data_IF_960088489714
#
_entry.id   IF_960088489714
#
_cell.length_a   1.000
_cell.length_b   1.000
_cell.length_c   1.000
_cell.angle_alpha   90.00
_cell.angle_beta   90.00
_cell.angle_gamma   90.00
#
_symmetry.space_group_name_H-M   'P 1'
#
loop_
_entity.id
_entity.type
_entity.pdbx_description
1 polymer ?
#
# COMPACT_ATOMS: atom_id res chain seq x y z
N UNK A 1 -10.22 4.83 -5.96
CA UNK A 1 -10.54 3.96 -4.93
C UNK A 1 -11.17 2.46 -5.67
N UNK A 2 -11.98 3.06 -6.61
CA UNK A 2 -13.09 1.61 -7.10
C UNK A 2 -11.58 0.63 -8.09
N UNK A 3 -10.89 1.52 -8.32
CA UNK A 3 -9.91 0.51 -9.10
C UNK A 3 -8.99 -0.36 -8.25
N UNK A 4 -9.57 -0.54 -7.16
CA UNK A 4 -8.46 -2.01 -5.88
C UNK A 4 -9.89 -3.01 -6.39
N UNK A 5 -10.87 -2.49 -6.86
CA UNK A 5 -11.76 -3.90 -7.25
C UNK A 5 -11.33 -4.69 -8.62
N UNK A 6 -10.71 -3.98 -9.42
CA UNK A 6 -10.32 -4.32 -10.69
C UNK A 6 -9.29 -5.19 -10.80
N UNK A 7 -8.65 -6.28 -11.35
CA UNK A 7 -7.50 -7.14 -11.39
C UNK A 7 -7.15 -7.77 -13.16
N UNK A 8 -6.06 -7.38 -13.13
CA UNK A 8 -5.11 -7.62 -14.64
C UNK A 8 -5.64 -9.41 -15.25
N UNK A 9 -5.85 -10.26 -14.14
CA UNK A 9 -6.07 -11.74 -14.28
C UNK A 9 -6.39 -12.52 -13.27
N UNK A 10 -6.71 -13.67 -13.41
CA UNK A 10 -6.68 -14.21 -12.59
C UNK A 10 -5.92 -15.09 -11.07
N UNK A 11 -4.45 -14.87 -11.21
CA UNK A 11 -3.42 -14.80 -10.72
C UNK A 11 -2.80 -13.72 -10.09
N UNK A 12 -3.22 -12.66 -10.86
CA UNK A 12 -3.40 -11.37 -9.83
C UNK A 12 -3.86 -11.05 -9.16
N UNK A 13 -5.25 -11.27 -9.04
CA UNK A 13 -6.94 -11.85 -8.07
C UNK A 13 -6.21 -12.52 -7.24
N UNK A 14 -5.82 -13.64 -7.56
CA UNK A 14 -5.76 -14.72 -6.08
C UNK A 14 -4.47 -14.35 -5.03
N UNK A 15 -3.73 -13.70 -6.10
CA UNK A 15 -2.01 -13.29 -4.91
C UNK A 15 -2.60 -12.23 -4.31
N UNK A 16 -2.75 -11.22 -4.94
CA UNK A 16 -3.69 -10.34 -3.84
C UNK A 16 -4.29 -10.35 -3.00
N UNK A 17 -5.55 -11.47 -2.91
CA UNK A 17 -6.29 -12.07 -1.97
C UNK A 17 -5.74 -12.75 -1.18
N UNK A 18 -4.89 -13.73 -1.63
CA UNK A 18 -3.67 -14.54 -0.58
C UNK A 18 -3.25 -13.30 0.29
N UNK A 19 -2.48 -12.83 -0.44
CA UNK A 19 -1.44 -11.56 0.81
C UNK A 19 -2.46 -10.97 1.56
N UNK A 20 -3.44 -10.11 1.32
CA UNK A 20 -4.38 -9.63 1.60
C UNK A 20 -4.96 -10.57 3.53
N UNK A 21 -5.40 -11.86 2.78
CA UNK A 21 -6.11 -12.60 3.88
C UNK A 21 -4.57 -13.20 4.59
N UNK A 22 -3.52 -13.62 4.43
CA UNK A 22 -2.50 -14.02 5.20
C UNK A 22 -2.18 -12.81 6.25
N UNK A 23 -1.44 -11.58 5.56
CA UNK A 23 -1.09 -10.59 6.47
C UNK A 23 -2.39 -9.38 6.82
N UNK A 24 -3.16 -9.09 6.60
CA UNK A 24 -4.22 -8.55 6.77
C UNK A 24 -5.26 -9.44 7.96
N UNK A 25 -5.56 -10.83 8.21
CA UNK A 25 -6.28 -11.06 8.98
C UNK A 25 -5.62 -10.96 10.46
N UNK A 26 -4.11 -11.40 10.09
CA UNK A 26 -3.73 -11.56 11.91
C UNK A 26 -3.32 -10.01 12.30
N UNK A 27 -3.00 -9.36 11.53
CA UNK A 27 -3.23 -7.78 12.00
C UNK A 27 -4.65 -6.86 12.62
N UNK A 28 -5.60 -7.49 12.09
CA UNK A 28 -7.37 -7.36 12.34
C UNK A 28 -7.48 -7.86 13.34
N UNK A 29 -6.85 -9.23 13.73
CA UNK A 29 -7.38 -9.74 15.02
C UNK A 29 -7.12 -9.65 16.17
N UNK A 30 -5.53 -8.65 16.07
CA UNK A 30 -5.03 -7.99 17.21
C UNK A 30 -5.63 -6.27 17.44
N UNK A 31 -5.72 -5.87 16.08
CA UNK A 31 -5.77 -4.12 16.30
C UNK A 31 -7.66 -3.86 16.05
N UNK A 32 -8.10 -4.74 15.55
CA UNK A 32 -9.49 -4.55 15.16
C UNK A 32 -9.51 -4.25 13.84
N UNK A 33 -11.14 -4.55 13.36
CA UNK A 33 -11.41 -4.22 11.73
C UNK A 33 -11.13 -2.99 11.16
N UNK A 34 -11.56 -1.70 11.99
CA UNK A 34 -11.79 -0.62 11.90
C UNK A 34 -10.29 0.15 11.61
N UNK A 35 -8.76 -0.43 12.03
CA UNK A 35 -8.03 0.39 12.02
C UNK A 35 -7.03 -0.16 11.31
N UNK A 36 -7.41 -1.51 10.90
CA UNK A 36 -6.73 -2.26 9.61
C UNK A 36 -7.51 -2.24 8.41
N UNK A 37 -8.66 -1.82 8.41
CA UNK A 37 -8.97 -1.00 7.31
C UNK A 37 -9.10 0.59 6.62
N UNK A 38 -9.00 1.15 7.74
CA UNK A 38 -8.20 2.08 7.18
C UNK A 38 -7.22 2.32 6.61
N UNK A 39 -5.81 1.91 7.23
CA UNK A 39 -4.66 1.60 6.55
C UNK A 39 -5.04 1.12 5.07
N UNK A 40 -5.94 0.00 4.97
CA UNK A 40 -5.63 -0.51 3.68
C UNK A 40 -6.51 0.26 2.72
N UNK A 41 -7.40 1.23 3.35
CA UNK A 41 -8.24 2.35 2.59
C UNK A 41 -7.11 3.49 2.08
N UNK A 42 -6.11 4.05 3.26
CA UNK A 42 -5.49 4.88 3.13
C UNK A 42 -4.68 4.45 1.70
N UNK A 43 -4.14 3.10 2.00
CA UNK A 43 -2.93 2.65 0.82
C UNK A 43 -4.15 2.63 -0.22
N UNK A 44 -4.51 2.20 -0.75
CA UNK A 44 -5.46 2.33 -2.00
C UNK A 44 -5.51 3.89 -2.51
N UNK A 45 -6.17 4.72 -1.74
CA UNK A 45 -5.96 6.08 -2.02
C UNK A 45 -4.60 6.71 -2.27
N UNK A 46 -3.45 6.45 -1.35
CA UNK A 46 -2.06 7.09 -1.84
C UNK A 46 -1.41 6.18 -2.83
N UNK A 47 -1.89 5.18 -2.81
CA UNK A 47 -1.56 4.15 -4.33
C UNK A 47 -1.77 5.12 -5.34
N UNK A 48 -3.23 5.38 -5.62
CA UNK A 48 -3.80 6.22 -6.77
C UNK A 48 -3.02 7.82 -6.76
N UNK A 49 -2.81 8.26 -5.60
CA UNK A 49 -2.65 9.75 -5.93
C UNK A 49 -1.19 9.87 -6.16
N UNK A 50 -0.23 8.69 -5.47
CA UNK A 50 0.90 8.53 -5.95
C UNK A 50 0.90 8.52 -7.67
N UNK A 51 0.46 7.26 -7.56
CA UNK A 51 0.87 7.21 -9.44
C UNK A 51 0.40 8.53 -10.36
N UNK A 52 -0.76 9.22 -10.18
CA UNK A 52 -1.19 10.16 -10.69
C UNK A 52 -0.17 11.47 -10.70
N UNK A 53 0.86 11.55 -9.46
CA UNK A 53 2.28 12.60 -9.23
C UNK A 53 3.18 11.98 -10.39
N UNK A 54 3.43 10.81 -10.54
CA UNK A 54 4.59 10.38 -10.45
C UNK A 54 4.73 9.22 -11.80
N UNK A 55 3.74 8.74 -12.07
CA UNK A 55 3.62 7.55 -13.42
C UNK A 55 1.80 7.59 -14.11
N UNK A 56 1.39 9.16 -14.52
CA UNK A 56 0.52 9.35 -15.01
C UNK A 56 -0.42 8.57 -15.75
N UNK A 57 0.46 8.35 -17.02
CA UNK A 57 0.83 7.58 -18.02
C UNK A 57 -0.19 5.81 -17.89
N UNK A 58 0.36 5.16 -16.81
CA UNK A 58 0.01 3.90 -16.31
C UNK A 58 -2.06 3.72 -15.74
N UNK A 59 -2.37 2.73 -16.30
CA UNK A 59 -3.78 2.31 -16.05
C UNK A 59 -3.56 1.81 -14.62
N UNK A 60 -3.98 2.10 -13.11
CA UNK A 60 -4.56 1.68 -12.16
C UNK A 60 -5.17 0.69 -12.08
N UNK A 61 -4.98 -0.77 -11.51
CA UNK A 61 -6.33 -1.47 -12.00
C UNK A 61 -5.27 -2.53 -10.38
N UNK A 62 -5.77 -3.14 -9.44
CA UNK A 62 -5.97 -3.93 -8.59
C UNK A 62 -5.85 -3.68 -6.78
N UNK A 63 -5.52 -3.91 -6.11
CA UNK A 63 -6.06 -3.93 -4.57
C UNK A 63 -4.25 -3.73 -3.71
N UNK A 64 -3.63 -3.63 -4.41
CA UNK A 64 -2.38 -3.86 -4.42
C UNK A 64 -1.50 -2.45 -3.67
N UNK A 65 -2.33 -1.53 -3.74
CA UNK A 65 -2.08 -0.10 -3.01
C UNK A 65 -2.31 -0.56 -1.53
N UNK A 66 -3.37 -1.42 -1.29
CA UNK A 66 -3.78 -1.78 0.37
C UNK A 66 -3.10 -2.71 0.39
N UNK A 67 -2.63 -3.75 -0.05
CA UNK A 67 -1.93 -5.04 0.37
C UNK A 67 -0.11 -4.46 0.65
N UNK A 68 0.23 -3.84 -0.07
CA UNK A 68 1.38 -3.51 0.10
C UNK A 68 1.38 -2.08 1.18
N UNK A 69 0.16 -1.44 1.74
CA UNK A 69 0.25 -0.53 3.10
C UNK A 69 -0.24 -1.49 4.14
N UNK A 70 -0.78 -2.96 3.84
CA UNK A 70 -0.77 -4.69 4.97
C UNK A 70 0.37 -4.95 5.38
N UNK A 71 1.25 -4.85 4.52
CA UNK A 71 2.46 -5.36 4.43
C UNK A 71 3.15 -4.70 4.91
N UNK A 72 3.50 -3.06 4.75
CA UNK A 72 4.67 -2.34 5.37
C UNK A 72 3.80 -1.91 7.13
N UNK A 73 2.10 -2.16 7.26
CA UNK A 73 1.98 -1.82 8.52
C UNK A 73 2.04 -3.24 9.52
N UNK A 74 2.33 -4.18 8.82
CA UNK A 74 3.04 -5.56 9.59
C UNK A 74 4.42 -4.61 10.05
N UNK A 75 5.27 -4.12 9.60
CA UNK A 75 6.52 -3.63 9.36
C UNK A 75 6.43 -2.70 10.75
N UNK A 76 5.26 -1.99 10.60
CA UNK A 76 5.13 -0.74 11.58
C UNK A 76 4.51 -1.55 12.90
N UNK A 77 4.25 -1.84 12.86
CA UNK A 77 3.68 -2.85 13.56
C UNK A 77 4.90 -4.00 14.52
N UNK A 78 6.07 -4.53 14.24
CA UNK A 78 6.90 -5.55 14.41
C UNK A 78 7.81 -3.69 15.05
N UNK A 79 8.02 -2.83 14.29
CA UNK A 79 8.51 -1.83 14.99
C UNK A 79 8.81 -1.33 16.32
N UNK A 80 7.08 -1.08 15.99
CA UNK A 80 6.92 -0.37 17.67
C UNK A 80 6.69 -1.28 18.58
N UNK A 81 6.37 -2.31 18.33
CA UNK A 81 6.43 -3.68 19.38
C UNK A 81 7.62 -4.66 19.67
N UNK A 82 8.25 -4.35 18.94
CA UNK A 82 9.97 -5.58 18.80
C UNK A 82 9.83 -5.99 20.44
N UNK A 83 10.33 -5.48 20.95
CA UNK A 83 10.48 -5.98 22.61
C UNK A 83 9.80 -6.92 23.13
N UNK A 84 8.56 -6.62 22.59
CA UNK A 84 7.04 -7.11 23.40
C UNK A 84 6.52 -8.58 22.59
N UNK A 85 6.79 -8.27 21.49
CA UNK A 85 6.37 -9.18 20.12
C UNK A 85 6.97 -10.80 20.30
N UNK A 86 6.48 -11.71 20.51
CA UNK A 86 7.08 -13.38 20.35
C UNK A 86 7.20 -13.38 19.15
N UNK A 87 8.29 -14.00 18.72
CA UNK A 87 8.72 -14.30 17.03
C UNK A 87 8.80 -12.95 16.45
N UNK A 88 9.28 -11.83 16.71
CA UNK A 88 9.36 -11.18 15.88
C UNK A 88 10.43 -10.71 14.87
N UNK A 89 11.34 -11.17 14.62
CA UNK A 89 12.14 -11.77 13.87
C UNK A 89 11.52 -12.77 12.73
N UNK A 90 11.26 -13.60 13.16
CA UNK A 90 9.91 -14.42 12.22
C UNK A 90 9.20 -14.33 11.29
N UNK A 91 8.39 -12.88 12.01
CA UNK A 91 7.65 -12.45 11.22
C UNK A 91 8.01 -11.26 10.57
N UNK A 92 9.40 -10.78 10.84
CA UNK A 92 9.67 -9.76 10.01
C UNK A 92 10.29 -10.52 8.93
N UNK A 93 10.74 -11.82 8.76
CA UNK A 93 11.34 -12.43 7.94
C UNK A 93 10.15 -12.82 7.02
N UNK A 94 9.20 -13.16 7.67
CA UNK A 94 7.76 -13.85 6.41
C UNK A 94 7.35 -12.59 5.49
N UNK A 95 7.20 -12.17 6.50
CA UNK A 95 6.62 -10.41 5.58
C UNK A 95 7.49 -9.73 4.41
N UNK A 96 9.10 -9.69 5.23
CA UNK A 96 10.24 -9.54 3.95
C UNK A 96 10.20 -10.70 2.62
N UNK A 97 10.13 -11.82 3.14
CA UNK A 97 9.66 -13.21 2.27
C UNK A 97 8.59 -12.79 1.30
N UNK A 98 7.40 -12.60 2.17
CA UNK A 98 5.61 -12.24 1.35
C UNK A 98 6.34 -10.87 0.01
N UNK A 99 6.83 -9.85 1.01
CA UNK A 99 6.97 -8.48 -0.12
C UNK A 99 7.58 -8.76 -1.42
N UNK A 100 8.91 -9.75 -0.90
CA UNK A 100 10.18 -10.27 -1.95
C UNK A 100 9.60 -11.18 -3.03
N UNK A 101 8.50 -11.51 -2.80
CA UNK A 101 8.12 -12.56 -3.43
C UNK A 101 6.90 -12.09 -4.36
N UNK A 102 6.52 -11.21 -3.77
CA UNK A 102 4.88 -10.09 -4.57
C UNK A 102 5.83 -9.40 -5.91
N UNK A 103 7.00 -8.66 -4.96
CA UNK A 103 7.89 -7.72 -6.54
C UNK A 103 8.40 -8.41 -7.05
N UNK A 104 9.13 -9.85 -6.25
CA UNK A 104 9.46 -10.99 -7.96
C UNK A 104 8.57 -11.06 -9.24
N UNK A 105 6.95 -11.50 -8.56
CA UNK A 105 6.54 -11.53 -9.54
C UNK A 105 6.04 -10.58 -10.08
N UNK A 106 5.73 -9.19 -8.95
CA UNK A 106 5.46 -8.35 -10.23
C UNK A 106 6.55 -7.86 -11.57
N UNK A 107 7.88 -7.84 -11.35
CA UNK A 107 8.78 -7.58 -12.11
C UNK A 107 8.68 -8.98 -13.20
N UNK A 108 9.07 -10.25 -12.83
CA UNK A 108 8.61 -10.79 -13.78
C UNK A 108 7.55 -10.91 -14.82
N UNK A 109 5.87 -10.55 -14.17
CA UNK A 109 5.24 -10.06 -15.49
C UNK A 109 5.60 -9.03 -16.42
N UNK A 110 6.38 -8.05 -15.52
CA UNK A 110 6.74 -6.82 -16.65
C UNK A 110 7.87 -7.24 -17.59
N UNK A 111 8.70 -8.13 -16.97
CA UNK A 111 9.76 -8.50 -17.73
C UNK A 111 9.31 -9.45 -18.95
N UNK A 112 8.20 -10.27 -18.84
CA UNK A 112 7.59 -11.20 -19.63
C UNK A 112 7.00 -11.09 -20.57
N UNK A 113 6.36 -9.53 -20.36
CA UNK A 113 5.87 -8.71 -21.84
C UNK A 113 4.34 -8.77 -21.09
N UNK A 114 3.71 -8.93 -20.28
CA UNK A 114 2.78 -8.84 -18.94
C UNK A 114 1.33 -9.30 -19.19
N UNK A 115 0.11 -10.16 -18.91
CA UNK A 115 -0.32 -10.54 -19.52
C UNK A 115 -1.63 -9.91 -20.17
N UNK A 116 -1.51 -8.89 -20.44
CA UNK A 116 -2.16 -7.93 -21.41
C UNK A 116 -1.59 -6.37 -22.03
N UNK A 117 -0.04 -6.23 -21.90
CA UNK A 117 0.47 -5.19 -22.01
C UNK A 117 0.27 -4.12 -21.40
N UNK A 118 -0.76 -4.26 -19.85
CA UNK A 118 -1.20 -3.53 -18.90
C UNK A 118 0.06 -3.41 -17.81
N UNK A 119 1.00 -2.25 -17.42
CA UNK A 119 2.02 -2.82 -17.02
C UNK A 119 1.29 -2.36 -15.38
N UNK A 120 1.50 -2.61 -13.98
CA UNK A 120 1.31 -2.74 -12.53
C UNK A 120 2.37 -1.55 -12.49
N UNK A 121 1.42 -0.77 -11.63
CA UNK A 121 2.09 0.61 -11.47
C UNK A 121 3.07 0.23 -10.02
N UNK A 122 4.07 0.55 -10.29
CA UNK A 122 5.30 -0.13 -8.90
C UNK A 122 4.88 1.35 -8.15
N UNK A 123 4.80 2.45 -8.35
CA UNK A 123 4.46 3.77 -7.66
C UNK A 123 3.64 3.40 -6.46
N UNK A 124 2.52 2.66 -7.36
CA UNK A 124 1.12 2.52 -6.33
C UNK A 124 1.60 1.55 -5.49
N UNK A 125 2.23 0.48 -5.34
CA UNK A 125 3.18 -0.33 -4.41
C UNK A 125 3.82 0.50 -3.70
N UNK A 126 4.66 1.43 -3.76
CA UNK A 126 5.59 1.95 -3.25
C UNK A 126 4.82 3.30 -1.75
N UNK A 127 3.82 3.95 -3.01
CA UNK A 127 2.97 4.80 -2.12
C UNK A 127 1.70 4.35 -0.97
N UNK A 128 1.85 3.12 -1.55
CA UNK A 128 0.28 2.26 -0.68
C UNK A 128 1.29 1.79 0.47
N UNK A 129 2.77 1.50 0.43
CA UNK A 129 3.69 0.81 1.48
C UNK A 129 4.33 2.09 2.21
N UNK A 130 4.23 3.35 1.86
CA UNK A 130 4.71 4.52 2.76
C UNK A 130 3.59 5.04 3.53
N UNK A 131 2.05 4.83 3.06
CA UNK A 131 0.82 4.78 3.82
C UNK A 131 0.56 4.17 4.71
N UNK A 132 1.33 3.08 4.48
CA UNK A 132 0.87 1.61 5.72
C UNK A 132 1.93 1.74 6.97
N UNK A 133 3.05 2.42 6.25
CA UNK A 133 4.12 2.20 7.21
C UNK A 133 3.77 3.55 8.29
N UNK A 134 3.32 4.41 7.91
CA UNK A 134 3.27 5.34 8.92
C UNK A 134 1.82 5.67 9.34
N UNK A 135 0.91 5.02 9.03
CA UNK A 135 -0.62 5.26 9.40
C UNK A 135 -0.64 3.74 10.09
N UNK A 136 0.26 2.94 10.33
CA UNK A 136 0.82 1.79 10.69
C UNK A 136 1.25 2.33 12.32
N UNK A 137 2.03 3.12 12.42
CA UNK A 137 2.72 3.69 13.63
C UNK A 137 1.83 4.45 14.30
N UNK A 138 1.00 5.40 13.40
CA UNK A 138 -0.31 5.75 13.99
C UNK A 138 -1.50 5.36 14.52
N UNK A 139 -2.23 4.27 14.09
CA UNK A 139 -3.34 3.73 14.20
C UNK A 139 -3.00 2.25 15.01
N UNK A 140 -1.92 1.72 14.89
CA UNK A 140 -1.81 0.40 15.38
C UNK A 140 -1.34 0.36 17.21
N UNK A 141 -1.94 -0.49 17.67
CA UNK A 141 -1.72 -0.63 19.37
C UNK A 141 -0.36 -0.73 19.95
N UNK A 142 0.30 0.36 20.33
CA UNK A 142 1.26 0.04 21.08
C UNK A 142 1.33 -0.26 22.22
N UNK A 143 2.02 -1.88 22.20
CA UNK A 143 2.24 -2.65 23.51
C UNK A 143 3.09 -1.83 24.97
N UNK A 144 4.31 -1.37 24.09
CA UNK A 144 5.46 -0.71 25.62
C UNK A 144 5.15 0.43 25.77
N UNK A 145 4.07 1.29 25.25
CA UNK A 145 3.84 2.88 25.91
C UNK A 145 5.10 3.31 26.48
N UNK A 146 5.80 3.84 25.76
CA UNK A 146 7.50 4.37 25.45
C UNK A 146 7.04 6.36 25.07
N UNK A 147 7.76 6.98 26.17
CA UNK A 147 8.12 8.47 25.62
C UNK A 147 8.47 8.71 23.94
N UNK A 148 8.80 8.21 23.62
CA UNK A 148 9.47 8.05 22.68
C UNK A 148 8.84 7.91 21.53
N UNK A 149 7.77 7.43 21.57
CA UNK A 149 6.62 6.45 20.40
C UNK A 149 5.65 7.96 20.19
N UNK A 150 5.51 9.30 21.35
CA UNK A 150 4.76 9.79 20.66
C UNK A 150 5.81 10.75 19.38
N UNK A 151 6.71 11.31 19.64
CA UNK A 151 7.77 11.25 18.21
C UNK A 151 7.91 10.59 17.57
N UNK A 152 7.89 9.78 17.04
CA UNK A 152 7.43 9.19 15.93
C UNK A 152 6.00 9.25 15.50
N UNK A 153 4.81 8.92 16.15
CA UNK A 153 3.75 9.26 15.96
C UNK A 153 3.86 10.59 15.05
N UNK A 154 4.09 11.89 15.99
CA UNK A 154 3.59 12.90 14.95
C UNK A 154 4.39 13.01 13.79
N UNK A 155 5.92 12.41 14.03
CA UNK A 155 7.00 12.23 12.28
C UNK A 155 5.76 11.21 11.41
N UNK A 156 5.01 10.44 11.71
CA UNK A 156 4.65 9.63 11.04
C UNK A 156 3.24 10.54 10.54
N UNK A 157 2.50 11.02 11.17
CA UNK A 157 1.55 11.27 10.99
C UNK A 157 1.64 12.87 10.01
N UNK A 158 2.32 13.34 10.19
CA UNK A 158 3.02 14.75 9.72
C UNK A 158 3.73 14.24 8.03
N UNK A 159 4.24 13.23 7.90
CA UNK A 159 4.80 12.40 6.53
C UNK A 159 3.56 12.43 6.37
N UNK A 160 2.32 11.39 6.50
CA UNK A 160 1.41 10.87 6.03
C UNK A 160 0.76 12.45 5.53
N UNK A 161 0.34 13.04 6.02
CA UNK A 161 -0.54 14.12 6.08
C UNK A 161 0.16 14.98 4.87
N UNK A 162 1.59 15.25 5.12
CA UNK A 162 2.12 16.32 4.19
C UNK A 162 1.94 15.73 2.60
N UNK A 163 2.43 14.39 2.42
CA UNK A 163 2.29 13.35 1.12
C UNK A 163 0.81 13.73 0.74
N UNK A 164 0.01 13.72 1.44
CA UNK A 164 -1.46 13.63 0.66
C UNK A 164 -2.00 15.01 0.54
N UNK A 165 -1.87 15.79 1.33
CA UNK A 165 -1.94 17.53 0.91
C UNK A 165 -1.66 18.00 -0.42
N UNK A 166 0.39 17.58 -0.43
CA UNK A 166 0.91 17.56 -1.67
C UNK A 166 0.16 16.87 -2.85
N UNK A 167 0.28 15.78 -2.94
CA UNK A 167 -0.47 14.95 -4.57
C UNK A 167 -1.95 15.28 -4.40
N UNK A 168 -2.74 15.78 -3.34
CA UNK A 168 -4.14 16.40 -3.67
C UNK A 168 -4.04 17.90 -4.62
N UNK A 169 -3.08 18.60 -4.33
CA UNK A 169 -2.69 19.76 -4.45
C UNK A 169 -2.24 19.82 -6.16
N UNK A 170 -1.59 18.78 -5.86
CA UNK A 170 -0.53 18.35 -7.78
C UNK A 170 -1.58 18.23 -8.79
N UNK A 171 -2.52 17.51 -8.11
CA UNK A 171 -3.84 17.36 -8.78
C UNK A 171 -4.75 18.02 -8.92
N UNK A 172 -4.95 19.14 -7.78
CA UNK A 172 -5.61 20.29 -8.46
C UNK A 172 -5.09 21.17 -9.18
N UNK A 173 -3.37 21.35 -9.19
CA UNK A 173 -2.93 22.33 -10.15
C UNK A 173 -2.80 21.67 -11.56
N UNK A 174 -2.96 20.72 -11.62
CA UNK A 174 -2.26 19.96 -12.94
C UNK A 174 -3.75 18.97 -13.03
N UNK A 175 -4.73 19.33 -13.23
CA UNK A 175 -5.89 18.66 -13.89
C UNK A 175 -5.39 18.14 -15.26
N UNK A 176 -5.52 16.81 -15.49
CA UNK A 176 -5.34 16.12 -16.59
C UNK A 176 -6.01 16.28 -17.74
N UNK A 177 -5.44 16.76 -19.18
CA UNK A 177 -6.29 16.45 -19.68
C UNK A 177 -7.61 15.68 -20.53
N UNK A 178 -8.40 15.58 -19.66
CA UNK A 178 -9.42 14.51 -20.51
C UNK A 178 -9.65 14.24 -21.95
N UNK A 179 -8.05 13.74 -22.11
CA UNK A 179 -8.14 13.23 -23.50
C UNK A 179 -9.13 11.54 -23.48
N UNK A 180 -10.67 12.08 -23.97
CA UNK A 180 -11.94 11.30 -23.89
C UNK A 180 -11.08 9.95 -24.79
N UNK A 181 -11.57 9.14 -24.43
CA UNK A 181 -11.95 7.81 -25.40
C UNK A 181 -12.05 7.86 -26.73
N UNK A 182 -12.55 9.41 -26.90
CA UNK A 182 -13.24 9.23 -28.44
C UNK A 182 -11.99 10.63 -29.58
N UNK A 183 -10.66 10.39 -28.91
CA UNK A 183 -9.64 10.85 -29.86
C UNK A 183 -8.69 9.37 -30.12
N UNK A 184 -8.77 8.25 -29.62
CA UNK A 184 -7.91 7.43 -30.14
C UNK A 184 -8.78 6.93 -31.54
N UNK A 185 -10.14 7.07 -31.57
CA UNK A 185 -10.40 6.40 -33.15
C UNK A 185 -10.74 7.31 -33.95
N UNK A 186 -10.33 8.39 -34.38
CA UNK A 186 -10.54 9.03 -35.28
C UNK A 186 -9.13 8.91 -36.42
#
# INVERSE_FOLDING_TARGET
VSYATLHAGWAHLTFNTLVQVLVGLPLEMVHGPLRVGCIYLAGVVAGSLGTSVFDADVYLVGASGGVYALLAAHLANILINFNTMQFAVVRLLAVAFVATADMGFALYDYFSGGVMGLPVSYIAHLTGALAGLTLGVVLLKNLSQKSHDLLFWWIALGTFTACMVFAIIFNLLHPFPYVGIGQVFV
#
